data_IF_579401116155
#
_entry.id   IF_579401116155
#
_cell.length_a   1.000
_cell.length_b   1.000
_cell.length_c   1.000
_cell.angle_alpha   90.00
_cell.angle_beta   90.00
_cell.angle_gamma   90.00
#
_symmetry.space_group_name_H-M   'P 1'
#
loop_
_entity.id
_entity.type
_entity.pdbx_description
1 polymer ?
#
# COMPACT_ATOMS: atom_id res chain seq x y z
N UNK A 1 -1.33 -43.31 59.93
CA UNK A 1 -0.16 -44.19 59.07
C UNK A 1 -0.15 -43.27 58.23
N UNK A 2 0.56 -42.40 58.22
CA UNK A 2 2.06 -42.73 56.96
C UNK A 2 1.63 -42.12 55.73
N UNK A 3 2.56 -41.11 54.88
CA UNK A 3 3.66 -40.94 54.88
C UNK A 3 3.51 -39.11 54.70
N UNK A 4 4.69 -38.04 54.82
CA UNK A 4 4.67 -37.02 54.17
C UNK A 4 5.55 -37.60 52.60
N UNK A 5 5.36 -36.86 51.37
CA UNK A 5 6.57 -35.89 51.02
C UNK A 5 6.39 -34.59 49.88
N UNK A 6 7.43 -34.03 50.68
CA UNK A 6 7.98 -32.47 50.26
C UNK A 6 8.20 -32.61 48.86
N UNK A 7 8.25 -31.61 47.94
CA UNK A 7 8.74 -31.45 46.62
C UNK A 7 8.43 -30.10 46.12
N UNK A 8 9.26 -29.41 46.58
CA UNK A 8 9.90 -28.08 46.24
C UNK A 8 10.68 -28.24 44.68
N UNK A 9 9.71 -27.29 43.73
CA UNK A 9 9.93 -27.06 42.56
C UNK A 9 10.16 -25.87 42.31
N UNK A 10 10.95 -24.52 42.50
CA UNK A 10 11.18 -23.70 41.52
C UNK A 10 11.51 -23.49 39.97
N UNK A 11 9.93 -23.66 39.02
CA UNK A 11 10.47 -23.12 37.89
C UNK A 11 10.27 -21.98 37.67
N UNK A 12 11.36 -21.13 37.40
CA UNK A 12 11.64 -19.60 36.41
C UNK A 12 11.01 -20.01 35.73
N UNK A 13 9.89 -19.42 34.99
CA UNK A 13 9.67 -19.46 33.18
C UNK A 13 9.72 -18.11 33.16
N UNK A 14 10.72 -17.86 32.11
CA UNK A 14 11.39 -16.78 31.49
C UNK A 14 10.21 -15.39 30.74
N UNK A 15 10.03 -14.60 31.09
CA UNK A 15 9.36 -13.69 30.16
C UNK A 15 9.66 -13.66 28.76
N UNK A 16 8.81 -13.63 28.19
CA UNK A 16 9.15 -13.76 26.28
C UNK A 16 8.63 -12.22 26.24
N UNK A 17 9.86 -11.71 25.78
CA UNK A 17 9.82 -9.95 25.12
C UNK A 17 8.54 -9.97 24.24
N UNK A 18 7.60 -8.91 23.63
CA UNK A 18 6.96 -9.00 23.02
C UNK A 18 7.43 -8.42 21.60
N UNK A 19 8.43 -9.38 20.72
CA UNK A 19 8.92 -8.37 19.80
C UNK A 19 7.77 -7.86 18.93
N UNK A 20 8.09 -6.71 18.29
CA UNK A 20 7.30 -5.43 17.39
C UNK A 20 7.79 -6.21 16.02
N UNK A 21 6.38 -7.01 15.30
CA UNK A 21 6.84 -7.36 13.68
C UNK A 21 6.52 -5.87 12.88
N UNK A 22 8.20 -5.69 12.67
CA UNK A 22 8.26 -4.47 10.97
C UNK A 22 7.81 -5.78 10.26
N UNK A 23 7.08 -5.37 9.24
CA UNK A 23 6.69 -5.90 8.14
C UNK A 23 8.17 -5.02 7.19
N UNK A 24 9.17 -5.89 6.67
CA UNK A 24 9.56 -5.48 5.83
C UNK A 24 9.40 -6.34 4.39
N UNK A 25 9.14 -5.20 3.58
CA UNK A 25 9.30 -5.16 2.05
C UNK A 25 10.44 -5.84 1.62
N UNK A 26 10.46 -6.79 1.03
CA UNK A 26 11.94 -7.01 0.64
C UNK A 26 12.37 -7.14 -0.94
N UNK A 27 12.73 -6.30 -1.79
CA UNK A 27 12.46 -6.75 -3.27
C UNK A 27 13.65 -8.23 -3.32
N UNK A 28 13.64 -9.61 -3.98
CA UNK A 28 14.75 -9.88 -4.44
C UNK A 28 14.67 -9.85 -5.86
N UNK A 29 16.14 -9.38 -5.75
CA UNK A 29 17.17 -9.47 -7.08
C UNK A 29 18.60 -9.92 -6.82
N UNK A 30 18.63 -11.69 -7.03
CA UNK A 30 19.54 -12.35 -6.80
C UNK A 30 20.31 -12.24 -8.63
N UNK A 31 21.20 -11.46 -8.95
CA UNK A 31 21.93 -12.91 -10.02
C UNK A 31 23.80 -12.46 -9.53
N UNK A 32 24.15 -13.85 -9.25
CA UNK A 32 25.84 -13.88 -9.19
C UNK A 32 26.69 -13.16 -9.66
N UNK A 33 27.77 -12.64 -8.82
CA UNK A 33 29.63 -12.83 -9.52
C UNK A 33 30.44 -13.76 -8.53
N UNK A 34 30.75 -14.48 -8.72
CA UNK A 34 31.93 -15.51 -8.64
C UNK A 34 33.00 -14.51 -7.69
N UNK A 35 33.34 -15.40 -7.07
CA UNK A 35 34.27 -15.52 -5.82
C UNK A 35 35.89 -15.31 -5.84
N UNK A 36 36.39 -14.04 -5.44
CA UNK A 36 37.80 -13.68 -5.70
C UNK A 36 38.45 -13.92 -4.33
N UNK A 37 39.43 -15.04 -4.35
CA UNK A 37 40.30 -14.87 -3.01
C UNK A 37 40.87 -13.77 -2.21
N UNK A 38 40.72 -14.23 -0.60
CA UNK A 38 41.08 -13.60 0.42
C UNK A 38 42.61 -13.22 0.52
N UNK A 39 43.54 -12.03 0.48
CA UNK A 39 45.22 -12.57 0.83
C UNK A 39 44.71 -12.20 2.44
N UNK A 40 45.87 -12.81 3.22
CA UNK A 40 46.10 -13.17 4.51
C UNK A 40 46.63 -12.12 5.26
N UNK A 41 46.41 -12.12 6.70
CA UNK A 41 46.56 -10.69 7.36
C UNK A 41 47.65 -10.68 7.95
N UNK A 42 48.43 -9.36 7.34
CA UNK A 42 49.28 -8.43 7.85
C UNK A 42 49.09 -8.45 9.37
N UNK A 43 50.08 -8.52 10.49
CA UNK A 43 50.17 -7.87 11.75
C UNK A 43 50.49 -6.72 11.91
N UNK A 44 49.57 -5.72 12.52
CA UNK A 44 49.77 -4.27 12.88
C UNK A 44 49.27 -4.04 14.31
N UNK A 45 50.77 -3.68 14.96
CA UNK A 45 50.13 -2.96 16.12
C UNK A 45 49.27 -2.57 16.53
N UNK A 46 49.66 -3.57 18.12
CA UNK A 46 48.35 -3.05 19.62
C UNK A 46 48.92 -1.16 19.41
N UNK A 47 48.60 -0.42 19.44
CA UNK A 47 48.27 1.29 20.06
C UNK A 47 46.59 1.20 20.75
N UNK A 48 47.83 1.33 22.18
CA UNK A 48 46.24 1.44 23.40
C UNK A 48 45.48 3.23 22.71
N UNK A 49 44.48 2.49 22.83
CA UNK A 49 43.66 3.49 22.68
C UNK A 49 43.49 4.07 24.23
N UNK A 50 43.75 5.10 24.52
CA UNK A 50 43.60 5.82 25.62
C UNK A 50 41.76 6.01 25.65
N UNK A 51 40.81 5.62 26.61
CA UNK A 51 40.20 5.72 26.94
C UNK A 51 39.32 6.66 26.70
N UNK A 52 38.88 7.40 25.93
CA UNK A 52 37.79 8.30 25.78
C UNK A 52 36.79 8.40 26.18
N UNK A 53 36.94 8.63 27.09
CA UNK A 53 35.62 9.10 28.41
C UNK A 53 34.17 9.99 27.36
N UNK A 54 33.28 8.68 27.74
CA UNK A 54 32.27 9.96 26.47
C UNK A 54 31.82 11.38 27.31
N UNK A 55 32.43 12.47 26.26
CA UNK A 55 31.85 13.59 26.96
C UNK A 55 30.61 13.60 27.19
N UNK A 56 30.76 13.95 28.41
CA UNK A 56 28.98 14.30 29.48
C UNK A 56 28.20 15.06 28.38
N UNK A 57 27.51 14.81 27.82
CA UNK A 57 26.71 15.90 26.54
C UNK A 57 25.60 16.22 27.88
N UNK A 58 25.98 17.49 27.79
CA UNK A 58 25.05 18.45 28.99
C UNK A 58 23.65 18.32 28.66
N UNK A 59 22.73 17.96 29.48
CA UNK A 59 21.37 17.20 29.61
C UNK A 59 20.50 18.47 29.23
N UNK A 60 20.18 18.79 28.65
CA UNK A 60 19.22 19.69 28.58
C UNK A 60 18.60 20.01 29.84
N UNK A 61 18.40 21.25 30.16
CA UNK A 61 17.60 21.90 31.40
C UNK A 61 16.00 21.76 31.16
N UNK A 62 15.63 20.62 31.26
CA UNK A 62 13.95 20.58 30.93
C UNK A 62 13.57 20.13 32.01
N UNK A 63 13.89 20.55 33.19
CA UNK A 63 13.13 20.50 34.88
C UNK A 63 12.98 19.05 35.60
N UNK A 64 13.73 17.83 35.04
CA UNK A 64 13.49 17.00 35.46
C UNK A 64 15.14 16.59 37.05
N UNK A 65 14.81 16.21 37.51
CA UNK A 65 15.82 15.85 38.86
C UNK A 65 16.92 14.87 38.62
N UNK A 66 16.38 13.63 37.49
CA UNK A 66 17.23 12.70 36.91
C UNK A 66 17.03 11.97 35.74
N UNK A 67 17.74 11.05 35.30
CA UNK A 67 17.32 10.39 33.93
C UNK A 67 16.14 9.40 34.20
N UNK A 68 16.09 8.92 35.16
CA UNK A 68 14.94 7.89 35.37
C UNK A 68 13.35 8.79 35.18
N UNK A 69 13.66 10.04 35.78
CA UNK A 69 12.04 10.67 35.91
C UNK A 69 11.84 11.40 34.55
N UNK A 70 13.20 11.44 33.83
CA UNK A 70 12.98 12.15 31.92
C UNK A 70 12.51 11.11 31.37
N UNK A 71 12.61 9.71 31.45
CA UNK A 71 12.39 8.64 30.96
C UNK A 71 11.08 8.01 31.50
N UNK A 72 10.93 8.14 32.79
CA UNK A 72 9.54 8.04 33.06
C UNK A 72 8.36 9.09 32.60
N UNK A 73 8.49 10.28 32.19
CA UNK A 73 7.33 11.39 31.75
C UNK A 73 7.36 11.43 30.07
N UNK A 74 9.00 10.25 29.60
CA UNK A 74 8.57 10.41 27.89
C UNK A 74 7.65 9.78 27.54
N UNK A 75 8.24 8.36 28.43
CA UNK A 75 7.11 6.99 28.05
C UNK A 75 5.78 7.63 28.40
N UNK A 76 5.21 8.17 29.61
CA UNK A 76 4.14 8.93 30.15
C UNK A 76 3.50 9.54 28.32
N UNK A 77 4.15 10.17 28.21
CA UNK A 77 4.07 11.58 26.64
C UNK A 77 3.81 10.70 25.70
N UNK A 78 4.21 9.47 25.43
CA UNK A 78 4.56 9.11 24.24
C UNK A 78 3.12 7.83 23.91
N UNK A 79 2.60 7.53 25.48
CA UNK A 79 1.63 6.70 25.69
C UNK A 79 0.64 7.94 25.47
N UNK A 80 0.32 8.88 26.26
CA UNK A 80 -0.75 9.99 26.06
C UNK A 80 -1.26 10.22 24.21
N UNK A 81 0.15 10.46 23.64
CA UNK A 81 -0.12 11.05 22.30
C UNK A 81 -0.53 9.64 21.32
N UNK A 82 -0.08 8.86 21.58
CA UNK A 82 -0.54 7.83 20.70
C UNK A 82 -2.26 7.21 21.11
N UNK A 83 -2.49 7.70 22.19
CA UNK A 83 -4.10 7.47 22.20
C UNK A 83 -4.78 8.65 22.18
N UNK A 84 -4.18 9.63 21.76
CA UNK A 84 -5.21 10.55 21.64
C UNK A 84 -4.80 10.84 19.75
N UNK A 85 -4.02 10.73 19.16
CA UNK A 85 -3.62 10.43 17.95
C UNK A 85 -4.69 9.77 17.37
N UNK A 86 -4.87 8.07 17.96
CA UNK A 86 -5.81 7.03 17.31
C UNK A 86 -6.96 7.48 17.82
N UNK A 87 -7.35 8.65 18.91
CA UNK A 87 -8.93 8.81 19.33
C UNK A 87 -9.43 7.78 20.25
N UNK A 88 -8.54 7.57 21.19
CA UNK A 88 -8.53 5.98 21.87
C UNK A 88 -9.35 6.69 23.20
N UNK A 89 -10.59 6.56 23.77
CA UNK A 89 -10.86 7.05 24.96
C UNK A 89 -10.45 6.33 26.10
N UNK A 90 -9.80 6.97 27.02
CA UNK A 90 -9.47 5.81 28.11
C UNK A 90 -9.46 6.85 29.50
N UNK A 91 -9.74 6.16 30.41
CA UNK A 91 -9.59 6.75 31.70
C UNK A 91 -8.16 7.19 32.30
N UNK A 92 -7.32 8.13 32.54
CA UNK A 92 -6.30 7.87 32.61
C UNK A 92 -5.79 7.97 34.25
N UNK A 93 -6.92 8.39 35.06
CA UNK A 93 -7.06 8.11 36.50
C UNK A 93 -6.71 6.59 36.80
N UNK A 94 -7.78 5.74 36.05
CA UNK A 94 -7.80 4.43 36.36
C UNK A 94 -6.47 4.10 35.79
N UNK A 95 -6.04 4.01 34.98
CA UNK A 95 -4.80 3.47 33.95
C UNK A 95 -3.71 3.93 34.63
N UNK A 96 -3.45 5.10 35.58
CA UNK A 96 -2.75 5.65 36.73
C UNK A 96 -2.46 4.36 37.97
N UNK A 97 -3.82 4.29 38.46
CA UNK A 97 -4.04 3.23 39.62
C UNK A 97 -3.51 2.02 39.23
N UNK A 98 -4.19 1.55 37.94
CA UNK A 98 -3.61 -0.09 37.50
C UNK A 98 -2.51 -0.21 37.87
N UNK A 99 -1.35 0.72 37.01
CA UNK A 99 0.01 0.95 36.50
C UNK A 99 0.86 0.99 37.97
N UNK A 100 0.56 1.48 38.69
CA UNK A 100 0.80 2.17 40.53
C UNK A 100 0.64 0.69 41.56
N UNK A 101 -0.46 -0.21 41.18
CA UNK A 101 -0.76 -0.98 41.94
C UNK A 101 0.02 -2.64 41.29
N UNK A 102 0.10 -2.80 39.91
CA UNK A 102 0.85 -3.52 39.07
C UNK A 102 2.17 -3.43 39.44
N UNK A 103 3.01 -2.07 39.69
CA UNK A 103 4.01 -1.89 39.49
C UNK A 103 5.14 -2.37 41.24
N UNK A 104 4.06 -1.99 42.35
CA UNK A 104 4.47 -2.15 43.49
C UNK A 104 4.24 -3.94 43.98
N UNK A 105 3.68 -4.25 42.79
CA UNK A 105 2.88 -6.49 43.14
C UNK A 105 1.98 -6.35 43.88
N UNK A 106 1.18 -5.00 44.18
CA UNK A 106 -0.65 -5.19 45.14
C UNK A 106 -1.07 -5.88 44.26
N UNK A 107 -2.60 -6.08 44.74
CA UNK A 107 -3.80 -6.62 44.35
C UNK A 107 -4.43 -6.25 43.49
N UNK A 108 -4.59 -6.21 42.23
CA UNK A 108 -5.10 -4.95 40.95
C UNK A 108 -6.89 -5.77 41.41
N UNK A 109 -7.28 -4.68 40.34
CA UNK A 109 -9.21 -4.84 40.98
C UNK A 109 -9.91 -6.36 39.61
N UNK A 110 -8.36 -6.68 38.67
CA UNK A 110 -9.29 -7.52 37.93
C UNK A 110 -8.01 -8.77 37.82
N UNK A 111 -8.44 -9.50 37.79
CA UNK A 111 -7.71 -10.65 37.46
C UNK A 111 -6.67 -11.01 35.90
N UNK A 112 -5.83 -11.67 35.66
CA UNK A 112 -5.28 -11.36 34.45
C UNK A 112 -5.83 -11.72 33.16
N UNK A 113 -7.08 -12.81 33.42
CA UNK A 113 -7.90 -13.16 32.41
C UNK A 113 -9.05 -11.88 31.99
N UNK A 114 -9.51 -11.60 33.42
CA UNK A 114 -10.37 -10.53 33.26
C UNK A 114 -9.80 -8.89 32.36
N UNK A 115 -8.75 -8.99 32.40
CA UNK A 115 -7.72 -8.02 31.75
C UNK A 115 -7.95 -8.04 30.27
N UNK A 116 -7.43 -9.33 29.97
CA UNK A 116 -7.22 -9.93 28.62
C UNK A 116 -8.44 -10.05 28.20
N UNK A 117 -9.52 -10.61 28.75
CA UNK A 117 -10.80 -10.37 27.97
C UNK A 117 -11.01 -8.84 27.41
N UNK A 118 -11.24 -7.91 28.66
CA UNK A 118 -11.58 -6.59 28.01
C UNK A 118 -10.79 -5.92 27.08
N UNK A 119 -9.42 -6.25 27.06
CA UNK A 119 -8.49 -5.70 26.01
C UNK A 119 -8.60 -6.11 24.77
N UNK A 120 -9.30 -7.68 24.21
CA UNK A 120 -9.80 -8.23 23.34
C UNK A 120 -10.88 -7.51 22.99
N UNK A 121 -11.95 -7.55 24.04
CA UNK A 121 -13.43 -6.39 23.55
C UNK A 121 -13.01 -5.12 23.42
N UNK A 122 -12.24 -4.79 23.68
CA UNK A 122 -11.85 -3.22 23.32
C UNK A 122 -11.00 -3.26 21.79
N UNK A 123 -10.30 -4.00 21.01
CA UNK A 123 -9.78 -4.12 19.86
C UNK A 123 -10.63 -4.83 18.83
N UNK A 124 -11.82 -5.89 19.20
CA UNK A 124 -12.61 -5.83 18.41
C UNK A 124 -13.32 -4.69 17.82
N UNK A 125 -14.21 -4.03 19.34
CA UNK A 125 -14.31 -2.44 19.38
C UNK A 125 -14.05 -1.83 18.03
N UNK A 126 -12.53 -1.53 18.42
CA UNK A 126 -11.78 -0.36 17.43
C UNK A 126 -11.33 -0.98 16.05
N UNK A 127 -11.70 -1.91 15.84
CA UNK A 127 -11.56 -2.87 14.26
C UNK A 127 -13.00 -2.55 13.96
N UNK A 128 -14.19 -2.94 14.40
CA UNK A 128 -15.55 -2.25 13.91
C UNK A 128 -15.34 -0.90 13.92
N UNK A 129 -15.36 0.06 14.22
CA UNK A 129 -15.15 1.21 14.78
C UNK A 129 -14.66 1.93 12.91
N UNK A 130 -13.28 1.26 13.13
CA UNK A 130 -12.04 1.49 12.10
C UNK A 130 -12.97 0.78 10.56
N UNK A 131 -14.22 -0.07 10.33
CA UNK A 131 -14.30 -0.61 9.37
C UNK A 131 -15.51 -0.03 9.33
N UNK A 132 -16.28 0.66 10.00
CA UNK A 132 -17.71 1.53 10.06
C UNK A 132 -17.13 2.77 9.32
N UNK A 133 -15.96 3.33 9.86
CA UNK A 133 -15.33 4.82 8.89
C UNK A 133 -14.87 4.59 7.71
N UNK A 134 -14.14 3.21 7.52
CA UNK A 134 -14.03 3.11 6.29
C UNK A 134 -14.99 3.11 5.15
N UNK A 135 -15.87 2.24 5.61
CA UNK A 135 -17.14 1.78 4.83
C UNK A 135 -17.56 3.52 4.44
N UNK A 136 -17.96 4.52 5.76
CA UNK A 136 -18.52 5.69 5.23
C UNK A 136 -18.08 6.30 4.43
N UNK A 137 -16.28 6.40 4.16
CA UNK A 137 -15.96 7.13 3.81
C UNK A 137 -15.97 6.66 2.33
N UNK A 138 -16.28 5.20 1.72
CA UNK A 138 -16.08 4.99 0.71
C UNK A 138 -17.53 5.17 0.13
N UNK A 139 -18.52 5.44 1.02
CA UNK A 139 -20.10 5.60 0.36
C UNK A 139 -20.15 7.11 0.15
N UNK A 140 -19.00 7.63 0.74
CA UNK A 140 -19.00 9.62 0.39
C UNK A 140 -18.37 9.72 -0.54
N UNK A 141 -17.12 9.09 -0.37
CA UNK A 141 -16.33 8.97 -1.81
C UNK A 141 -17.57 8.57 -3.42
N UNK A 142 -18.11 7.38 -3.37
CA UNK A 142 -18.79 7.19 -4.51
C UNK A 142 -19.61 7.79 -4.76
N UNK A 143 -20.60 8.65 -3.87
CA UNK A 143 -21.79 9.31 -3.63
C UNK A 143 -21.38 10.60 -4.58
N UNK A 144 -19.87 11.01 -4.02
CA UNK A 144 -19.65 12.54 -4.89
C UNK A 144 -19.08 12.16 -6.23
N UNK A 145 -17.91 11.24 -6.27
CA UNK A 145 -17.74 10.59 -7.77
C UNK A 145 -18.88 10.05 -8.88
N UNK A 146 -20.02 9.61 -8.20
CA UNK A 146 -21.31 9.55 -9.50
C UNK A 146 -21.48 10.96 -9.68
N UNK A 147 -21.85 11.67 -8.55
CA UNK A 147 -22.29 13.01 -8.82
C UNK A 147 -21.75 13.99 -9.78
N UNK A 148 -20.28 13.88 -9.63
CA UNK A 148 -19.13 14.92 -10.10
C UNK A 148 -19.34 13.53 -12.09
N UNK A 149 -18.79 12.67 -11.82
CA UNK A 149 -18.72 12.01 -13.20
C UNK A 149 -20.21 12.37 -14.29
N UNK A 150 -21.57 12.19 -13.30
CA UNK A 150 -22.62 12.28 -14.14
C UNK A 150 -22.32 14.13 -15.08
N UNK A 151 -22.19 14.65 -13.87
CA UNK A 151 -22.04 16.42 -14.34
C UNK A 151 -20.74 16.45 -15.45
N UNK A 152 -19.92 15.62 -15.08
CA UNK A 152 -18.39 16.22 -16.17
C UNK A 152 -19.46 15.18 -17.64
N UNK A 153 -19.27 14.43 -17.58
CA UNK A 153 -20.06 13.67 -18.52
C UNK A 153 -20.75 14.21 -19.73
N UNK A 154 -21.50 14.93 -19.00
CA UNK A 154 -23.21 15.15 -19.67
C UNK A 154 -22.66 16.51 -20.00
N UNK A 155 -21.53 17.17 -19.60
CA UNK A 155 -21.32 18.26 -20.45
C UNK A 155 -19.98 18.44 -21.61
N UNK A 156 -19.29 17.06 -21.02
CA UNK A 156 -18.12 16.75 -21.90
C UNK A 156 -18.63 16.37 -23.27
N UNK A 157 -19.58 15.46 -23.58
CA UNK A 157 -20.35 14.97 -25.05
C UNK A 157 -20.56 16.22 -25.95
N UNK A 158 -20.81 17.09 -25.25
CA UNK A 158 -21.46 18.37 -26.19
C UNK A 158 -20.13 19.28 -26.33
N UNK A 159 -19.13 18.56 -26.55
CA UNK A 159 -17.67 19.53 -26.75
C UNK A 159 -17.42 19.05 -28.21
N UNK A 160 -17.05 20.03 -28.75
CA UNK A 160 -16.47 19.73 -30.43
C UNK A 160 -15.36 18.62 -30.47
N UNK A 161 -15.75 17.55 -31.47
CA UNK A 161 -14.85 16.06 -31.60
C UNK A 161 -15.08 15.35 -30.88
N UNK A 162 -15.98 15.60 -29.44
CA UNK A 162 -16.12 14.66 -28.31
C UNK A 162 -17.30 13.53 -29.21
N UNK A 163 -16.76 12.20 -29.39
CA UNK A 163 -17.53 11.09 -29.82
C UNK A 163 -18.07 9.53 -28.37
N UNK A 164 -19.12 9.53 -28.63
CA UNK A 164 -19.54 8.45 -27.04
C UNK A 164 -19.97 7.61 -27.87
N UNK A 165 -19.27 6.56 -27.39
CA UNK A 165 -19.47 4.83 -27.62
C UNK A 165 -20.77 3.92 -26.77
N UNK A 166 -21.47 3.21 -27.58
CA UNK A 166 -22.70 2.58 -26.38
C UNK A 166 -22.33 2.01 -24.98
N UNK A 167 -20.94 1.92 -24.65
CA UNK A 167 -20.50 1.72 -23.23
C UNK A 167 -20.84 2.88 -22.58
N UNK A 168 -20.54 3.95 -23.03
CA UNK A 168 -20.38 5.24 -22.30
C UNK A 168 -19.17 5.93 -22.73
N UNK A 169 -18.06 5.42 -23.26
CA UNK A 169 -16.75 5.75 -23.01
C UNK A 169 -16.63 7.22 -24.16
N UNK A 170 -16.33 8.00 -23.51
CA UNK A 170 -16.00 9.40 -24.63
C UNK A 170 -14.85 9.49 -24.78
N UNK A 171 -14.36 9.72 -26.22
CA UNK A 171 -13.52 10.34 -26.46
C UNK A 171 -13.16 11.30 -27.45
N UNK A 172 -11.81 11.55 -27.89
CA UNK A 172 -11.71 12.93 -29.13
C UNK A 172 -10.22 12.06 -29.58
N UNK A 173 -10.03 12.25 -30.53
CA UNK A 173 -9.06 11.81 -31.44
C UNK A 173 -8.59 13.44 -32.03
N UNK A 174 -7.63 13.88 -31.45
CA UNK A 174 -6.69 15.12 -32.00
C UNK A 174 -5.73 15.19 -33.25
N UNK A 175 -5.53 13.50 -33.84
CA UNK A 175 -4.59 13.07 -34.67
C UNK A 175 -4.61 11.89 -34.92
N UNK A 176 -5.61 12.01 -36.32
CA UNK A 176 -5.56 10.66 -37.00
C UNK A 176 -4.31 10.01 -37.04
N UNK A 177 -4.12 8.54 -36.74
CA UNK A 177 -2.92 7.44 -37.26
C UNK A 177 -3.39 6.52 -38.77
N UNK A 178 -2.65 6.41 -39.34
CA UNK A 178 -2.43 5.88 -40.69
C UNK A 178 -1.92 4.64 -40.44
N UNK A 179 -1.90 3.88 -39.33
CA UNK A 179 -1.09 3.18 -39.21
C UNK A 179 -2.38 1.51 -39.05
N UNK A 180 -2.18 0.18 -38.29
CA UNK A 180 -2.56 -0.45 -37.63
C UNK A 180 -3.94 -0.09 -36.77
N UNK A 181 -4.85 -1.06 -36.42
CA UNK A 181 -5.73 -0.60 -35.52
C UNK A 181 -5.59 -1.57 -34.59
N UNK A 182 -4.96 -1.52 -33.16
CA UNK A 182 -5.27 -2.74 -32.24
C UNK A 182 -6.24 -3.68 -32.12
N UNK A 183 -6.33 -4.85 -32.59
CA UNK A 183 -6.72 -5.61 -32.12
C UNK A 183 -6.95 -5.87 -30.09
N UNK A 184 -7.99 -7.01 -29.55
CA UNK A 184 -8.42 -7.46 -28.75
C UNK A 184 -7.20 -8.22 -27.90
N UNK A 185 -6.41 -9.33 -29.25
CA UNK A 185 -5.18 -9.74 -28.43
C UNK A 185 -4.08 -9.33 -28.41
N UNK A 186 -3.89 -8.01 -29.19
CA UNK A 186 -2.52 -7.73 -29.88
C UNK A 186 -2.22 -6.90 -28.55
N UNK A 187 -0.85 -6.50 -28.81
CA UNK A 187 -0.22 -5.57 -27.17
C UNK A 187 0.12 -4.36 -28.35
N UNK A 188 -0.21 -2.89 -27.42
CA UNK A 188 0.04 -1.85 -27.68
C UNK A 188 1.15 -1.43 -27.03
N UNK A 189 2.11 -0.40 -27.81
CA UNK A 189 3.04 0.24 -27.18
C UNK A 189 2.36 2.41 -27.36
N UNK A 190 2.23 2.75 -26.11
CA UNK A 190 2.10 3.77 -26.20
C UNK A 190 2.69 4.75 -24.96
N UNK A 191 2.47 6.30 -25.38
CA UNK A 191 2.67 6.96 -24.18
C UNK A 191 1.33 7.41 -24.02
N UNK A 192 0.81 7.63 -22.41
CA UNK A 192 0.00 7.70 -22.21
C UNK A 192 0.07 8.93 -20.39
N UNK A 193 -0.42 9.83 -20.03
CA UNK A 193 -0.88 10.47 -19.40
C UNK A 193 -2.64 10.15 -18.56
N UNK A 194 -2.59 9.48 -17.46
CA UNK A 194 -3.56 9.44 -16.29
C UNK A 194 -4.08 10.58 -15.62
N UNK A 195 -5.02 11.06 -15.62
CA UNK A 195 -5.44 12.14 -14.64
C UNK A 195 -6.83 11.93 -14.43
N UNK A 196 -7.76 12.73 -12.91
CA UNK A 196 -8.92 12.29 -11.92
C UNK A 196 -9.45 13.90 -12.90
N UNK A 197 -10.75 13.85 -12.83
CA UNK A 197 -11.29 15.04 -13.25
C UNK A 197 -10.96 16.43 -12.82
N UNK A 198 -10.36 16.43 -11.61
CA UNK A 198 -9.96 18.09 -11.18
C UNK A 198 -8.47 18.00 -11.60
N UNK A 199 -8.18 17.06 -12.47
CA UNK A 199 -6.61 17.43 -13.40
C UNK A 199 -5.78 16.58 -12.24
N UNK A 200 -6.14 15.78 -11.10
CA UNK A 200 -4.60 15.07 -10.58
C UNK A 200 -4.25 13.96 -11.46
N UNK A 201 -2.94 14.26 -11.49
CA UNK A 201 -2.47 13.05 -12.28
C UNK A 201 -2.23 12.01 -11.13
N UNK A 202 -2.64 10.77 -12.25
CA UNK A 202 -1.87 9.64 -10.99
C UNK A 202 -0.75 8.84 -11.70
N UNK A 203 -0.54 8.70 -12.95
CA UNK A 203 0.36 7.57 -13.74
C UNK A 203 0.24 8.95 -15.22
N UNK A 204 2.06 8.18 -15.53
CA UNK A 204 1.99 9.14 -16.80
C UNK A 204 3.57 8.12 -17.12
N UNK A 205 3.54 7.65 -18.21
CA UNK A 205 4.26 7.45 -19.17
C UNK A 205 5.47 8.44 -19.48
N UNK A 206 5.03 9.64 -19.42
CA UNK A 206 6.40 10.72 -19.66
C UNK A 206 7.02 10.91 -18.70
N UNK A 207 6.63 10.78 -17.18
CA UNK A 207 7.41 11.15 -16.35
C UNK A 207 8.28 9.69 -15.81
N UNK A 208 7.86 8.78 -16.67
CA UNK A 208 8.80 7.55 -16.68
C UNK A 208 9.87 7.72 -17.39
N UNK A 209 9.73 8.25 -18.30
CA UNK A 209 10.98 9.15 -19.62
C UNK A 209 10.72 7.84 -20.98
N UNK A 210 10.15 6.65 -20.50
CA UNK A 210 9.69 5.42 -21.35
C UNK A 210 8.29 5.57 -22.33
N UNK A 211 7.81 5.02 -22.89
CA UNK A 211 6.64 4.59 -23.35
C UNK A 211 6.01 3.11 -22.65
N UNK A 212 4.76 2.82 -22.55
CA UNK A 212 4.08 1.38 -21.73
C UNK A 212 4.15 0.64 -22.95
N UNK A 213 4.02 -1.06 -22.68
CA UNK A 213 3.33 -1.62 -24.07
C UNK A 213 2.39 -2.50 -22.73
N UNK A 214 1.25 -2.91 -23.23
CA UNK A 214 0.32 -3.31 -22.79
C UNK A 214 -0.58 -4.06 -23.95
N UNK A 215 -1.13 -5.58 -22.94
CA UNK A 215 -1.62 -6.14 -24.05
C UNK A 215 -3.02 -5.73 -23.54
N UNK A 216 -4.03 -5.66 -25.14
CA UNK A 216 -5.27 -4.77 -24.90
C UNK A 216 -6.31 -5.78 -23.93
N UNK A 217 -6.56 -6.82 -24.00
CA UNK A 217 -7.19 -7.30 -23.06
C UNK A 217 -6.74 -7.40 -21.27
N UNK A 218 -5.09 -6.47 -20.88
CA UNK A 218 -5.18 -6.62 -19.89
C UNK A 218 -5.29 -5.38 -19.71
N UNK A 219 -5.94 -4.45 -19.67
CA UNK A 219 -6.22 -2.95 -19.26
C UNK A 219 -7.47 -2.73 -18.79
N UNK A 220 -7.96 -1.73 -18.30
CA UNK A 220 -9.53 -1.45 -17.76
C UNK A 220 -10.52 -1.70 -18.97
N UNK A 221 -11.66 -1.89 -19.00
CA UNK A 221 -12.49 -2.00 -20.45
C UNK A 221 -12.55 -0.88 -20.99
N UNK A 222 -12.56 0.50 -20.98
CA UNK A 222 -12.46 1.38 -21.44
C UNK A 222 -11.42 1.97 -22.46
N UNK A 223 -10.44 1.54 -21.41
CA UNK A 223 -9.21 1.82 -21.81
C UNK A 223 -8.63 1.19 -23.18
N UNK A 224 -9.28 -0.11 -23.01
CA UNK A 224 -8.90 -1.07 -23.68
C UNK A 224 -10.13 -0.98 -25.12
N UNK A 225 -10.94 -0.29 -24.86
CA UNK A 225 -12.24 0.07 -26.41
C UNK A 225 -11.67 1.15 -26.93
N UNK A 226 -10.95 2.47 -26.27
CA UNK A 226 -10.31 3.65 -26.47
C UNK A 226 -9.21 3.01 -27.56
N UNK A 227 -8.51 2.43 -26.82
CA UNK A 227 -7.23 1.53 -27.66
C UNK A 227 -7.47 1.08 -29.07
N UNK A 228 -8.65 0.20 -29.21
CA UNK A 228 -9.35 0.19 -30.34
C UNK A 228 -9.91 0.54 -31.52
N UNK A 229 -10.29 2.04 -31.12
CA UNK A 229 -10.60 3.18 -31.79
C UNK A 229 -9.55 3.96 -32.18
N UNK A 230 -8.17 3.77 -31.97
CA UNK A 230 -7.41 4.79 -31.98
C UNK A 230 -5.93 3.57 -33.41
N UNK A 231 -5.95 4.05 -34.14
CA UNK A 231 -4.84 3.48 -35.15
C UNK A 231 -3.20 4.10 -34.92
N UNK A 232 -1.99 3.49 -35.23
CA UNK A 232 -1.06 3.62 -35.06
C UNK A 232 -0.88 4.57 -35.46
N UNK A 233 -0.26 5.65 -34.36
CA UNK A 233 0.09 6.88 -35.23
C UNK A 233 -0.67 7.94 -34.68
N UNK A 234 -1.92 7.62 -34.00
CA UNK A 234 -3.29 8.48 -33.54
C UNK A 234 -2.61 9.05 -32.33
N UNK A 235 -3.34 10.39 -31.79
CA UNK A 235 -3.31 10.81 -30.42
C UNK A 235 -4.70 11.20 -30.17
N UNK A 236 -5.24 11.31 -29.08
CA UNK A 236 -6.47 11.42 -28.48
C UNK A 236 -6.49 11.24 -26.73
N UNK A 237 -7.58 11.79 -26.75
CA UNK A 237 -8.34 11.61 -25.27
C UNK A 237 -9.20 11.01 -24.71
N UNK A 238 -9.29 9.84 -24.06
CA UNK A 238 -10.46 8.87 -23.44
C UNK A 238 -10.44 9.42 -21.71
N UNK A 239 -12.37 9.72 -21.95
CA UNK A 239 -12.85 9.94 -20.92
C UNK A 239 -13.62 8.37 -20.26
N UNK A 240 -13.01 7.94 -19.25
CA UNK A 240 -13.95 6.45 -18.97
C UNK A 240 -14.38 6.70 -18.34
N UNK A 241 -15.67 6.64 -18.27
CA UNK A 241 -16.32 6.55 -17.21
C UNK A 241 -15.98 5.40 -15.79
N UNK A 242 -16.75 5.85 -14.28
CA UNK A 242 -16.11 4.54 -13.82
C UNK A 242 -16.26 3.19 -13.80
N UNK A 243 -17.80 2.97 -14.67
CA UNK A 243 -18.25 1.40 -14.61
C UNK A 243 -17.40 0.64 -15.45
N UNK A 244 -17.07 1.09 -16.47
CA UNK A 244 -15.58 0.56 -17.46
C UNK A 244 -14.42 1.44 -17.38
N UNK A 245 -13.96 1.45 -16.16
CA UNK A 245 -12.90 1.88 -15.65
C UNK A 245 -12.37 0.95 -14.55
N UNK A 246 -12.35 1.18 -13.13
CA UNK A 246 -12.29 0.26 -11.64
C UNK A 246 -13.66 -0.26 -10.84
N UNK A 247 -14.14 0.53 -11.49
CA UNK A 247 -15.59 0.54 -11.09
C UNK A 247 -16.10 0.82 -9.47
N UNK A 248 -16.72 -0.31 -8.36
CA UNK A 248 -16.86 -0.25 -7.75
C UNK A 248 -15.86 -0.48 -6.60
N UNK A 249 -14.93 -1.24 -6.85
CA UNK A 249 -13.64 -1.41 -5.80
C UNK A 249 -12.71 -0.46 -5.61
N UNK A 250 -13.11 0.66 -6.58
CA UNK A 250 -12.30 1.78 -6.67
C UNK A 250 -10.88 1.66 -7.34
N UNK A 251 -10.63 2.75 -8.08
CA UNK A 251 -8.87 2.70 -8.24
C UNK A 251 -8.17 4.25 -7.72
N UNK A 252 -7.57 4.68 -8.64
CA UNK A 252 -7.06 6.18 -8.94
C UNK A 252 -8.42 6.90 -8.74
N UNK A 253 -8.20 8.05 -7.70
CA UNK A 253 -9.61 8.90 -7.19
C UNK A 253 -10.63 8.00 -6.41
N UNK A 254 -10.69 6.50 -6.05
CA UNK A 254 -11.64 5.83 -5.40
C UNK A 254 -12.66 5.23 -6.25
N UNK A 255 -13.84 4.46 -5.38
CA UNK A 255 -14.82 3.84 -5.94
C UNK A 255 -15.86 4.64 -7.16
N UNK A 256 -16.08 4.38 -8.77
CA UNK A 256 -16.80 4.99 -9.60
C UNK A 256 -15.91 6.27 -10.43
N UNK A 257 -14.95 6.63 -9.79
CA UNK A 257 -14.35 7.29 -10.46
C UNK A 257 -13.56 7.60 -11.89
N UNK A 258 -14.12 8.68 -12.73
CA UNK A 258 -14.41 8.95 -14.13
C UNK A 258 -12.95 9.09 -14.61
N UNK A 259 -11.76 8.32 -15.13
CA UNK A 259 -10.61 8.62 -15.39
C UNK A 259 -10.80 9.39 -16.69
N UNK A 260 -9.46 10.54 -17.34
CA UNK A 260 -9.02 11.04 -18.00
C UNK A 260 -8.05 10.36 -18.50
N UNK A 261 -7.31 9.97 -19.71
CA UNK A 261 -6.22 9.59 -20.25
C UNK A 261 -5.85 10.63 -21.69
N UNK A 262 -4.52 10.91 -21.45
CA UNK A 262 -4.17 11.81 -22.98
C UNK A 262 -3.26 10.23 -23.29
N UNK A 263 -3.45 9.96 -24.69
CA UNK A 263 -2.63 8.48 -25.20
C UNK A 263 -2.84 9.21 -26.47
N UNK A 264 -1.06 8.51 -27.13
CA UNK A 264 -0.47 8.66 -27.79
C UNK A 264 0.02 7.11 -28.59
N UNK A 265 -0.51 6.64 -29.20
CA UNK A 265 -0.39 4.89 -29.89
C UNK A 265 0.92 5.22 -30.49
N UNK A 266 1.91 4.06 -30.34
CA UNK A 266 3.23 4.36 -30.88
C UNK A 266 3.46 3.28 -31.81
N UNK A 267 2.68 1.26 -31.69
CA UNK A 267 3.18 0.52 -32.09
C UNK A 267 2.01 -0.10 -31.66
N UNK A 268 1.74 -1.38 -32.26
CA UNK A 268 0.82 -2.61 -32.15
C UNK A 268 1.30 -3.85 -32.27
N UNK A 269 1.85 -4.76 -31.66
CA UNK A 269 2.19 -5.70 -31.71
C UNK A 269 0.90 -7.07 -31.99
N UNK A 270 0.85 -7.77 -32.91
CA UNK A 270 -0.13 -9.28 -32.74
C UNK A 270 0.71 -10.11 -32.71
N UNK A 271 0.42 -10.94 -31.73
CA UNK A 271 0.76 -12.20 -31.19
C UNK A 271 0.84 -12.88 -32.59
N UNK A 272 1.98 -13.49 -32.64
CA UNK A 272 2.58 -14.68 -33.51
C UNK A 272 1.48 -16.04 -33.57
N UNK A 273 0.85 -16.36 -34.54
CA UNK A 273 -0.28 -17.23 -34.73
C UNK A 273 0.22 -18.66 -34.03
N UNK A 274 0.04 -19.42 -33.45
CA UNK A 274 0.35 -20.76 -32.48
C UNK A 274 1.01 -21.38 -34.02
N UNK A 275 2.09 -22.04 -34.01
CA UNK A 275 2.20 -22.37 -35.20
C UNK A 275 1.22 -24.23 -35.20
N UNK A 276 0.69 -23.74 -36.28
CA UNK A 276 0.05 -24.95 -36.99
C UNK A 276 0.39 -26.46 -36.21
N UNK A 277 0.05 -27.14 -35.47
CA UNK A 277 0.50 -28.31 -34.68
C UNK A 277 1.32 -29.12 -35.89
N UNK A 278 2.46 -29.62 -35.68
CA UNK A 278 3.48 -30.40 -36.16
C UNK A 278 2.12 -31.52 -36.52
N UNK A 279 1.94 -31.45 -37.70
CA UNK A 279 1.56 -33.11 -38.45
C UNK A 279 2.11 -34.12 -38.33
N UNK A 280 1.46 -35.02 -37.41
CA UNK A 280 1.94 -36.45 -36.76
C UNK A 280 2.17 -37.10 -38.01
N UNK A 281 3.20 -37.88 -38.19
CA UNK A 281 3.55 -38.80 -39.17
C UNK A 281 2.99 -39.43 -39.24
N UNK A 282 1.70 -40.22 -40.28
CA UNK A 282 1.28 -41.39 -40.87
C UNK A 282 1.91 -42.55 -40.18
N UNK A 283 1.37 -43.30 -39.31
CA UNK A 283 2.24 -44.45 -39.59
C UNK A 283 1.50 -45.28 -40.41
N UNK A 284 2.34 -45.68 -41.15
CA UNK A 284 2.04 -46.46 -42.77
C UNK A 284 2.19 -48.11 -41.97
N UNK A 285 0.90 -48.54 -42.74
CA UNK A 285 1.24 -50.11 -42.65
C UNK A 285 2.19 -51.13 -41.86
#
# INVERSE_FOLDING_TARGET
MFERLTGTGRGLTALGVMGWVTVGVSPAWADGHEAAEAPAPAEAAVETAEAVEPAAEATPDDGFANDVDRVSYAIGRDIGTNFSSQNIEVNVDVMVEALRASYAGEETRMTDEQAMSAIQTFQQQMQMKQMEAMMKQQEEALAKNTEEAELFLAANKDKEGVQVTESGLQYVISEQGDGETPGPEDRVTVHYKGSLIDGTVFDSSYDRGEPATFPVGGVIPGFAEGLQLMPVGSKGKLFIPGDIAYGMQGGPGGPNATLIFDVEVLGVESPEPAAAGDELPALGD
#
